data_IF_216478205322
#
_entry.id   IF_216478205322
#
_cell.length_a   1.000
_cell.length_b   1.000
_cell.length_c   1.000
_cell.angle_alpha   90.00
_cell.angle_beta   90.00
_cell.angle_gamma   90.00
#
_symmetry.space_group_name_H-M   'P 1'
#
loop_
_entity.id
_entity.type
_entity.pdbx_description
1 polymer ?
#
# COMPACT_ATOMS: atom_id res chain seq x y z
N UNK A 1 -5.96 -19.20 19.78
CA UNK A 1 -6.56 -18.97 18.74
C UNK A 1 -6.02 -20.22 17.14
N UNK A 2 -4.48 -20.10 17.35
CA UNK A 2 -3.89 -20.71 16.42
C UNK A 2 -4.30 -22.54 16.67
N UNK A 3 -4.08 -22.98 18.39
CA UNK A 3 -4.37 -23.84 18.61
C UNK A 3 -5.82 -24.15 18.71
N UNK A 4 -6.96 -23.21 18.43
CA UNK A 4 -8.57 -23.28 17.75
C UNK A 4 -8.60 -24.17 16.06
N UNK A 5 -7.26 -23.50 15.35
CA UNK A 5 -7.28 -23.56 14.00
C UNK A 5 -8.17 -22.43 13.60
N UNK A 6 -8.63 -21.14 13.74
CA UNK A 6 -8.69 -20.20 13.51
C UNK A 6 -8.07 -18.97 13.03
N UNK A 7 -6.92 -19.12 13.38
CA UNK A 7 -5.23 -17.91 13.02
C UNK A 7 -4.32 -18.89 12.58
N UNK A 8 -4.24 -18.25 11.27
CA UNK A 8 -2.82 -18.86 10.53
C UNK A 8 -2.00 -17.58 10.46
N UNK A 9 -0.95 -17.39 10.97
CA UNK A 9 0.36 -16.81 10.99
C UNK A 9 1.05 -16.83 9.40
N UNK A 10 0.91 -15.49 9.09
CA UNK A 10 1.80 -15.13 7.74
C UNK A 10 3.13 -14.35 8.04
N UNK A 11 4.28 -14.81 7.15
CA UNK A 11 5.38 -13.88 7.24
C UNK A 11 6.19 -14.04 5.66
N UNK A 12 6.68 -12.87 5.30
CA UNK A 12 6.67 -12.03 4.24
C UNK A 12 5.53 -12.23 3.44
N UNK A 13 6.58 -12.37 1.88
CA UNK A 13 5.11 -12.46 0.99
C UNK A 13 4.37 -13.60 0.75
N UNK A 14 3.38 -13.84 0.32
CA UNK A 14 2.53 -15.29 0.68
C UNK A 14 0.86 -14.94 -0.07
N UNK A 15 1.06 -16.30 -0.81
CA UNK A 15 -0.17 -16.66 -1.14
C UNK A 15 -1.26 -16.95 -0.66
N UNK A 16 -2.14 -16.26 -0.95
CA UNK A 16 -3.41 -16.31 0.21
C UNK A 16 -4.60 -17.24 -0.92
N UNK A 17 -4.41 -17.05 -2.25
CA UNK A 17 -5.01 -17.98 -3.08
C UNK A 17 -4.42 -17.55 -4.52
N UNK A 18 -5.04 -17.79 -5.75
CA UNK A 18 -4.39 -17.59 -6.61
C UNK A 18 -4.48 -16.49 -7.17
N UNK A 19 -4.80 -15.55 -6.70
CA UNK A 19 -5.01 -14.15 -7.16
C UNK A 19 -4.73 -12.96 -5.88
N UNK A 20 -4.74 -13.65 -5.05
CA UNK A 20 -4.08 -12.33 -3.47
C UNK A 20 -2.84 -13.08 -3.17
N UNK A 21 -2.14 -11.80 -2.96
CA UNK A 21 -0.42 -12.01 -2.35
C UNK A 21 -0.33 -11.11 -1.13
N UNK A 22 0.16 -11.20 -0.54
CA UNK A 22 0.25 -10.35 1.06
C UNK A 22 1.69 -9.55 0.29
N UNK A 23 1.92 -8.30 0.49
CA UNK A 23 3.53 -7.65 0.31
C UNK A 23 3.86 -7.13 1.61
N UNK A 24 4.45 -7.27 2.00
CA UNK A 24 5.20 -6.39 3.01
C UNK A 24 5.58 -4.81 2.80
N UNK A 25 5.14 -4.55 3.34
CA UNK A 25 5.04 -2.69 3.90
C UNK A 25 4.94 -2.14 5.31
N UNK A 26 6.37 -2.60 5.91
CA UNK A 26 6.58 -2.32 7.51
C UNK A 26 6.56 -0.91 7.27
N UNK A 27 6.57 -0.26 8.45
CA UNK A 27 6.41 1.03 8.86
C UNK A 27 5.78 1.33 10.34
N UNK A 28 4.68 1.39 9.25
CA UNK A 28 3.15 1.82 10.00
C UNK A 28 3.30 1.17 11.25
N UNK A 29 3.19 -0.40 11.40
CA UNK A 29 3.43 -1.15 12.08
C UNK A 29 4.45 -2.48 11.51
N UNK A 30 5.36 -2.86 12.83
CA UNK A 30 6.54 -3.85 12.49
C UNK A 30 6.07 -4.78 11.58
N UNK A 31 4.65 -5.56 11.32
CA UNK A 31 4.23 -6.69 10.35
C UNK A 31 2.79 -6.11 9.63
N UNK A 32 3.15 -4.87 9.01
CA UNK A 32 2.23 -4.19 8.46
C UNK A 32 2.57 -4.80 6.74
N UNK A 33 1.49 -5.03 6.24
CA UNK A 33 1.32 -5.81 4.64
C UNK A 33 0.41 -5.13 3.74
N UNK A 34 0.36 -5.12 2.61
CA UNK A 34 -0.68 -4.88 1.31
C UNK A 34 -0.91 -5.77 1.22
N UNK A 35 -2.01 -6.00 0.51
CA UNK A 35 -2.45 -6.73 -0.51
C UNK A 35 -1.85 -6.50 -2.11
N UNK A 36 -1.35 -7.19 -2.70
CA UNK A 36 -1.57 -7.66 -3.98
C UNK A 36 -2.76 -8.44 -4.47
N UNK A 37 -3.28 -7.87 -5.90
CA UNK A 37 -4.33 -8.49 -6.36
C UNK A 37 -4.69 -8.66 -7.98
N UNK A 38 -4.30 -9.66 -8.34
CA UNK A 38 -3.81 -9.91 -9.62
C UNK A 38 -4.77 -10.85 -10.37
N UNK A 39 -5.65 -10.40 -11.15
CA UNK A 39 -6.55 -11.27 -12.48
C UNK A 39 -6.78 -10.85 -13.65
N UNK A 40 -6.67 -11.51 -15.06
CA UNK A 40 -6.80 -11.37 -15.94
C UNK A 40 -5.64 -10.28 -16.90
N UNK A 41 -4.62 -10.68 -15.82
CA UNK A 41 -3.67 -9.67 -16.33
C UNK A 41 -3.12 -8.37 -15.82
N UNK A 42 -4.98 -7.97 -15.13
CA UNK A 42 -4.46 -6.15 -14.44
C UNK A 42 -4.01 -6.65 -12.82
N UNK A 43 -3.44 -5.51 -12.56
CA UNK A 43 -2.87 -5.57 -11.04
C UNK A 43 -3.57 -4.24 -10.27
N UNK A 44 -4.32 -4.91 -9.31
CA UNK A 44 -5.09 -3.93 -7.93
C UNK A 44 -4.07 -4.05 -6.87
N UNK A 45 -4.24 -2.74 -5.82
CA UNK A 45 -3.21 -3.04 -4.54
C UNK A 45 -4.13 -2.75 -3.47
N UNK A 46 -4.78 -3.56 -2.47
CA UNK A 46 -5.08 -2.73 -1.19
C UNK A 46 -3.83 -2.30 -0.05
N UNK A 47 -4.26 -0.91 0.01
CA UNK A 47 -2.75 -0.09 0.66
C UNK A 47 -1.93 -0.66 1.78
N UNK A 48 -3.39 -0.59 2.63
CA UNK A 48 -3.12 -0.12 3.88
C UNK A 48 -3.19 0.89 4.55
N UNK A 49 -2.12 1.30 5.78
CA UNK A 49 -1.68 2.46 6.15
C UNK A 49 -0.51 2.89 5.71
N UNK A 50 -0.11 2.55 4.76
CA UNK A 50 0.97 3.33 4.10
C UNK A 50 1.04 4.92 3.88
N UNK A 51 -0.01 5.07 3.58
CA UNK A 51 -0.55 6.62 3.22
C UNK A 51 -1.63 7.21 4.04
N UNK A 52 -1.54 8.22 4.63
CA UNK A 52 -2.18 8.74 5.19
C UNK A 52 -2.86 9.97 4.48
N UNK A 53 -2.59 10.50 4.18
CA UNK A 53 -2.86 11.85 3.34
C UNK A 53 -1.84 11.71 2.00
N UNK A 54 -2.24 12.45 0.77
CA UNK A 54 -2.05 12.23 -0.49
C UNK A 54 -1.00 13.07 -0.82
N UNK A 55 -0.87 14.14 -0.11
CA UNK A 55 0.72 14.45 0.26
C UNK A 55 1.67 13.62 0.13
N UNK A 56 1.96 12.31 1.06
CA UNK A 56 2.69 11.54 1.45
C UNK A 56 3.08 10.78 -0.11
N UNK A 57 2.40 11.13 -1.18
CA UNK A 57 2.86 10.44 -2.36
C UNK A 57 3.85 11.11 -2.93
N UNK A 58 4.49 12.31 -3.04
CA UNK A 58 4.99 13.19 -2.96
C UNK A 58 6.17 13.40 -1.77
N UNK A 59 5.57 13.59 -0.90
CA UNK A 59 6.54 14.01 0.39
C UNK A 59 6.48 12.46 1.25
N UNK A 60 6.96 11.74 0.46
CA UNK A 60 7.52 10.21 1.33
C UNK A 60 8.08 9.89 1.95
N UNK A 61 9.16 11.04 2.69
CA UNK A 61 9.95 10.93 4.11
C UNK A 61 8.59 11.95 5.18
N UNK A 62 7.07 12.22 4.69
CA UNK A 62 6.69 12.82 5.96
C UNK A 62 5.77 12.04 6.81
N UNK A 63 6.06 11.44 7.84
CA UNK A 63 5.75 10.13 8.88
C UNK A 63 4.19 11.00 9.80
N UNK A 64 3.68 9.89 9.79
CA UNK A 64 2.73 10.13 11.00
C UNK A 64 2.81 9.79 12.13
N UNK A 65 2.07 10.23 13.54
CA UNK A 65 2.66 9.85 14.90
C UNK A 65 2.33 8.63 14.75
N UNK A 66 1.39 7.90 14.28
CA UNK A 66 0.67 6.58 14.24
C UNK A 66 1.77 5.53 13.97
N UNK A 67 3.07 6.33 12.98
CA UNK A 67 4.13 5.09 12.59
C UNK A 67 5.02 4.79 13.48
N UNK A 68 4.83 3.32 13.74
CA UNK A 68 6.00 2.65 15.02
C UNK A 68 7.28 2.67 14.40
N UNK A 69 7.60 2.60 13.44
CA UNK A 69 9.03 2.75 12.72
C UNK A 69 8.94 4.11 11.73
N UNK A 70 8.92 5.29 12.14
CA UNK A 70 9.15 6.36 10.72
C UNK A 70 10.51 6.17 10.08
N UNK A 71 11.68 5.16 10.38
CA UNK A 71 12.38 5.14 9.43
C UNK A 71 12.25 4.03 8.38
N UNK A 72 12.00 2.88 9.02
CA UNK A 72 11.31 1.58 7.71
C UNK A 72 9.92 2.24 6.79
N UNK A 73 9.25 2.97 7.82
CA UNK A 73 8.00 3.70 6.99
C UNK A 73 8.51 4.52 5.68
N UNK A 74 9.55 5.58 6.00
CA UNK A 74 10.19 6.36 4.64
C UNK A 74 11.23 5.10 3.16
N UNK A 75 11.00 4.46 3.91
CA UNK A 75 11.54 3.55 3.33
C UNK A 75 10.87 2.40 2.24
N UNK A 76 10.01 2.17 2.77
CA UNK A 76 9.12 1.51 2.81
C UNK A 76 8.11 2.43 1.31
N UNK A 77 7.16 3.46 1.94
CA UNK A 77 6.77 4.50 1.22
C UNK A 77 7.64 5.24 -0.13
N UNK A 78 8.67 5.21 -0.46
CA UNK A 78 9.18 6.28 -1.44
C UNK A 78 9.66 4.54 -2.50
N UNK A 79 10.11 3.30 -2.15
CA UNK A 79 10.15 2.02 -2.80
C UNK A 79 8.52 2.03 -3.48
N UNK A 80 7.50 1.73 -2.39
CA UNK A 80 6.32 1.31 -2.81
C UNK A 80 5.74 2.49 -3.72
N UNK A 81 5.73 3.77 -3.67
CA UNK A 81 5.35 4.88 -4.31
C UNK A 81 5.90 4.95 -5.79
N UNK A 82 7.45 4.99 -5.82
CA UNK A 82 7.62 4.56 -7.06
C UNK A 82 7.38 3.37 -8.09
N UNK A 83 7.38 2.52 -7.64
CA UNK A 83 7.14 0.96 -8.35
C UNK A 83 5.37 0.98 -8.40
N UNK A 84 4.61 1.69 -7.95
CA UNK A 84 3.10 2.31 -7.91
C UNK A 84 3.09 3.06 -8.99
N UNK A 85 3.29 4.39 -9.53
CA UNK A 85 3.84 5.35 -10.15
C UNK A 85 4.04 4.55 -11.41
N UNK A 86 5.24 3.59 -11.43
CA UNK A 86 5.99 2.62 -12.61
C UNK A 86 4.95 1.96 -13.09
N UNK A 87 4.17 1.06 -12.60
CA UNK A 87 3.35 0.21 -12.98
C UNK A 87 1.72 0.72 -13.50
N UNK A 88 1.29 1.93 -12.95
CA UNK A 88 0.14 2.61 -13.21
C UNK A 88 -0.24 1.67 -12.34
N UNK A 89 -0.41 1.11 -11.30
CA UNK A 89 -1.17 -0.16 -10.28
C UNK A 89 -2.49 1.04 -10.10
N UNK A 90 -3.99 -0.26 -9.83
CA UNK A 90 -5.00 1.00 -9.47
C UNK A 90 -4.78 0.43 -7.65
N UNK A 91 -5.10 1.59 -6.71
CA UNK A 91 -4.60 0.97 -5.80
C UNK A 91 -6.00 1.44 -4.44
N UNK A 92 -6.19 0.58 -3.76
CA UNK A 92 -6.96 1.27 -2.53
C UNK A 92 -6.58 1.83 -1.50
N UNK A 93 -7.03 2.77 -1.28
CA UNK A 93 -5.96 3.49 -0.27
C UNK A 93 -6.94 4.14 1.26
N UNK A 94 -7.02 3.49 1.80
CA UNK A 94 -8.33 3.24 2.96
C UNK A 94 -8.30 5.19 3.68
N UNK A 95 -7.59 5.88 3.52
CA UNK A 95 -7.25 7.27 4.44
C UNK A 95 -7.13 7.99 3.16
N UNK A 96 -7.51 7.73 1.89
CA UNK A 96 -8.03 8.68 0.85
C UNK A 96 -8.92 9.25 0.88
N UNK A 97 -9.34 10.18 -0.38
CA UNK A 97 -10.56 10.63 -0.20
C UNK A 97 -11.67 9.42 -0.59
N UNK A 98 -13.20 9.81 -0.77
CA UNK A 98 -13.75 9.13 -1.26
C UNK A 98 -13.90 8.77 -3.14
N UNK A 99 -14.03 7.93 -3.61
CA UNK A 99 -14.05 6.43 -3.50
C UNK A 99 -13.38 5.83 -2.58
N UNK A 100 -11.53 6.40 -2.46
CA UNK A 100 -10.50 5.37 -1.75
C UNK A 100 -9.76 4.53 -3.29
N UNK A 101 -10.59 4.90 -4.07
CA UNK A 101 -9.79 4.21 -5.40
C UNK A 101 -8.95 5.41 -6.31
N UNK A 102 -7.89 4.88 -6.84
CA UNK A 102 -6.95 5.74 -7.69
C UNK A 102 -5.69 5.08 -8.10
N UNK A 103 -4.75 6.12 -8.47
CA UNK A 103 -3.38 6.15 -9.07
C UNK A 103 -2.50 6.82 -8.49
N UNK A 104 -1.41 6.29 -7.91
CA UNK A 104 -0.01 7.42 -8.20
C UNK A 104 0.45 7.88 -9.73
N UNK A 105 0.27 8.59 -9.88
CA UNK A 105 0.51 9.23 -10.96
C UNK A 105 1.49 10.44 -10.95
N UNK A 106 2.40 10.84 -11.90
CA UNK A 106 3.34 12.20 -11.98
C UNK A 106 3.02 13.37 -12.81
N UNK A 107 3.19 14.13 -12.44
CA UNK A 107 3.30 15.60 -13.50
C UNK A 107 4.25 16.59 -13.06
N UNK A 108 4.76 17.62 -13.54
CA UNK A 108 5.47 18.51 -13.13
C UNK A 108 6.95 18.20 -12.31
N UNK A 109 7.47 16.56 -11.90
CA UNK A 109 7.80 16.46 -11.27
C UNK A 109 7.15 15.99 -10.27
N UNK A 110 6.04 16.46 -9.67
CA UNK A 110 5.79 16.16 -8.56
C UNK A 110 4.91 14.73 -8.71
N UNK A 111 4.48 13.54 -7.59
CA UNK A 111 3.81 12.47 -7.64
C UNK A 111 2.50 12.89 -7.00
N UNK A 112 1.15 12.74 -7.45
CA UNK A 112 0.01 12.97 -6.94
C UNK A 112 -1.04 11.95 -6.98
N UNK A 113 -1.93 11.89 -6.20
CA UNK A 113 -3.15 11.35 -5.86
C UNK A 113 -4.36 11.46 -7.18
N UNK A 114 -4.41 10.20 -7.75
CA UNK A 114 -5.54 10.64 -9.06
C UNK A 114 -6.74 9.83 -8.68
N UNK A 115 -7.78 10.34 -7.79
CA UNK A 115 -8.83 9.51 -7.77
C UNK A 115 -9.36 8.76 -9.13
N UNK A 116 -10.17 7.44 -8.75
CA UNK A 116 -10.72 6.95 -10.71
C UNK A 116 -12.06 7.36 -10.40
N UNK A 117 -12.46 8.03 -10.87
CA UNK A 117 -14.32 8.26 -11.59
C UNK A 117 -14.68 7.06 -11.67
N UNK A 118 -15.26 5.93 -10.50
CA UNK A 118 -16.15 5.02 -10.48
C UNK A 118 -17.89 5.16 -9.92
#
# INVERSE_FOLDING_TARGET
MEDMGILELIEGEYAITSELTTLPTPGHTPGHMSIMISSQGQRGLVLGDVLHNAVQAHETDWVSRADIDPETTRITRRSLMEQLEKDGTTIAAVHLPAPGFGKIMRAEGRRYWQALDI
#
